data_IF_922243731889
#
_entry.id   IF_922243731889
#
_cell.length_a   1.000
_cell.length_b   1.000
_cell.length_c   1.000
_cell.angle_alpha   90.00
_cell.angle_beta   90.00
_cell.angle_gamma   90.00
#
_symmetry.space_group_name_H-M   'P 1'
#
loop_
_entity.id
_entity.type
_entity.pdbx_description
1 polymer ?
#
# COMPACT_ATOMS: atom_id res chain seq x y z
N UNK A 1 14.51 -13.89 -24.24
CA UNK A 1 14.77 -14.63 -22.65
C UNK A 1 14.99 -13.89 -21.61
N UNK A 2 13.45 -14.28 -21.01
CA UNK A 2 13.13 -13.47 -19.54
C UNK A 2 14.36 -13.93 -18.06
N UNK A 3 14.70 -12.49 -18.20
CA UNK A 3 16.15 -13.02 -17.00
C UNK A 3 15.55 -13.06 -15.38
N UNK A 4 16.11 -14.28 -14.54
CA UNK A 4 15.90 -14.52 -13.16
C UNK A 4 15.28 -13.17 -12.65
N UNK A 5 14.19 -13.01 -12.13
CA UNK A 5 14.34 -11.77 -11.48
C UNK A 5 15.01 -11.79 -10.07
N UNK A 6 16.38 -10.68 -10.05
CA UNK A 6 17.28 -10.69 -8.76
C UNK A 6 15.77 -10.14 -7.81
N UNK A 7 16.67 -10.56 -6.05
CA UNK A 7 15.88 -10.18 -4.85
C UNK A 7 17.34 -9.08 -4.74
N UNK A 8 16.69 -7.87 -4.16
CA UNK A 8 17.75 -6.95 -3.59
C UNK A 8 16.70 -6.76 -2.30
N UNK A 9 18.09 -6.42 -0.90
CA UNK A 9 17.44 -6.17 0.67
C UNK A 9 17.33 -5.01 -0.02
N UNK A 10 16.70 -4.20 1.69
CA UNK A 10 16.08 -3.05 1.56
C UNK A 10 17.60 -2.29 1.57
N UNK A 11 18.31 -2.83 2.45
CA UNK A 11 19.34 -2.05 2.61
C UNK A 11 20.61 -1.14 1.56
N UNK A 12 20.08 -2.64 0.50
CA UNK A 12 21.25 -2.56 -0.60
C UNK A 12 20.07 -1.33 -1.79
N UNK A 13 19.04 -1.78 -1.80
CA UNK A 13 18.70 -0.96 -2.76
C UNK A 13 18.73 0.76 -2.10
N UNK A 14 18.29 1.12 -0.68
CA UNK A 14 18.64 2.73 -0.08
C UNK A 14 20.32 2.74 -0.39
N UNK A 15 21.34 2.79 0.16
CA UNK A 15 23.03 2.54 -0.42
C UNK A 15 23.09 2.71 -1.89
N UNK A 16 22.26 1.83 -2.81
CA UNK A 16 22.53 2.52 -4.09
C UNK A 16 21.64 3.62 -5.00
N UNK A 17 20.75 3.90 -4.38
CA UNK A 17 19.97 5.18 -4.37
C UNK A 17 20.93 6.41 -4.22
N UNK A 18 21.17 6.21 -2.61
CA UNK A 18 22.55 7.46 -2.40
C UNK A 18 23.50 7.14 -3.00
N UNK A 19 24.36 6.42 -2.99
CA UNK A 19 25.36 6.19 -4.65
C UNK A 19 25.04 6.71 -5.53
N UNK A 20 24.04 6.79 -6.37
CA UNK A 20 23.83 7.41 -7.04
C UNK A 20 23.67 8.75 -6.90
N UNK A 21 23.01 9.14 -6.37
CA UNK A 21 22.82 10.67 -6.00
C UNK A 21 24.15 11.23 -5.49
N UNK A 22 25.32 10.51 -4.89
CA UNK A 22 26.76 11.00 -4.25
C UNK A 22 27.37 10.99 -5.67
N UNK A 23 27.69 10.09 -6.22
CA UNK A 23 28.75 9.84 -7.55
C UNK A 23 28.09 11.10 -8.97
N UNK A 24 26.99 10.95 -8.65
CA UNK A 24 26.58 11.74 -10.36
C UNK A 24 26.28 11.24 -11.64
N UNK A 25 26.80 10.40 -11.69
CA UNK A 25 26.74 9.26 -12.82
C UNK A 25 26.05 7.77 -12.32
N UNK A 26 24.75 7.88 -12.94
CA UNK A 26 24.22 6.52 -12.67
C UNK A 26 24.56 5.24 -13.50
N UNK A 27 25.19 5.50 -14.73
CA UNK A 27 26.05 4.25 -15.38
C UNK A 27 26.82 3.51 -14.80
N UNK A 28 27.39 4.22 -14.14
CA UNK A 28 28.65 3.96 -13.68
C UNK A 28 28.36 3.17 -12.30
N UNK A 29 27.13 3.66 -11.30
CA UNK A 29 26.73 2.97 -10.39
C UNK A 29 25.98 1.85 -10.64
N UNK A 30 25.46 1.52 -11.64
CA UNK A 30 24.95 0.22 -12.26
C UNK A 30 25.87 -0.81 -12.87
N UNK A 31 26.76 -0.47 -12.75
CA UNK A 31 28.01 -1.15 -13.92
C UNK A 31 28.55 -1.90 -11.97
N UNK A 32 28.70 -0.64 -11.37
CA UNK A 32 29.59 -1.17 -10.22
C UNK A 32 28.86 -2.10 -9.64
N UNK A 33 27.40 -2.15 -9.48
CA UNK A 33 26.30 -2.56 -8.52
C UNK A 33 25.86 -4.19 -9.41
N UNK A 34 26.60 -4.19 -10.34
CA UNK A 34 25.81 -5.22 -11.11
C UNK A 34 24.38 -5.34 -11.49
N UNK A 35 23.39 -3.48 -11.59
CA UNK A 35 22.09 -3.70 -11.63
C UNK A 35 21.96 -2.90 -12.72
N UNK A 36 20.56 -3.33 -13.13
CA UNK A 36 19.95 -2.32 -14.42
C UNK A 36 19.94 -0.62 -14.06
N UNK A 37 19.99 0.28 -15.06
CA UNK A 37 19.91 1.93 -14.63
C UNK A 37 18.25 1.50 -14.65
N UNK A 38 17.82 0.50 -15.58
CA UNK A 38 15.99 0.94 -15.27
C UNK A 38 15.53 0.40 -14.29
N UNK A 39 16.15 -0.56 -13.14
CA UNK A 39 15.83 -0.55 -11.96
C UNK A 39 16.48 0.51 -11.13
N UNK A 40 17.56 1.57 -11.14
CA UNK A 40 17.92 2.11 -10.08
C UNK A 40 17.29 3.43 -10.35
N UNK A 41 17.10 3.91 -11.60
CA UNK A 41 15.94 5.06 -11.94
C UNK A 41 14.07 4.54 -11.39
N UNK A 42 13.82 3.59 -10.78
CA UNK A 42 12.54 3.06 -10.51
C UNK A 42 12.81 3.21 -8.91
N UNK A 43 14.13 2.61 -8.15
CA UNK A 43 14.38 2.98 -6.52
C UNK A 43 14.69 4.15 -6.45
N UNK A 44 15.16 5.13 -7.50
CA UNK A 44 14.71 6.67 -6.94
C UNK A 44 13.63 7.45 -7.09
N UNK A 45 13.17 7.01 -7.70
CA UNK A 45 11.28 7.44 -8.09
C UNK A 45 10.57 7.13 -7.08
N UNK A 46 10.68 5.52 -6.53
CA UNK A 46 10.31 5.16 -5.28
C UNK A 46 10.46 5.69 -3.74
N UNK A 47 11.64 6.07 -4.04
CA UNK A 47 12.44 7.22 -2.62
C UNK A 47 11.83 8.40 -2.74
N UNK A 48 11.90 9.11 -3.81
CA UNK A 48 11.43 10.37 -3.91
C UNK A 48 9.59 10.67 -4.18
N UNK A 49 8.76 9.49 -4.35
CA UNK A 49 7.47 9.65 -4.32
C UNK A 49 6.66 9.23 -2.71
N UNK A 50 7.42 8.01 -1.83
CA UNK A 50 7.11 7.21 -0.94
C UNK A 50 8.17 7.83 0.40
N UNK A 51 9.38 8.27 0.03
CA UNK A 51 10.47 8.09 1.59
C UNK A 51 10.75 7.05 1.88
N UNK A 52 10.35 6.58 3.29
CA UNK A 52 10.65 5.98 4.36
C UNK A 52 9.78 4.75 3.76
N UNK A 53 8.74 5.02 2.73
CA UNK A 53 7.55 3.89 2.88
C UNK A 53 7.94 3.28 1.19
N UNK A 54 9.01 3.44 0.40
CA UNK A 54 9.71 3.01 -1.16
C UNK A 54 9.37 1.87 -0.93
N UNK A 55 9.64 1.56 0.26
CA UNK A 55 10.52 -0.71 0.07
C UNK A 55 9.57 -0.84 1.06
N UNK A 56 8.30 -1.42 0.49
CA UNK A 56 7.22 -1.94 1.27
C UNK A 56 7.29 -3.82 1.68
N UNK A 57 8.10 -4.22 0.99
CA UNK A 57 8.70 -5.46 0.46
C UNK A 57 7.06 -6.40 0.04
N UNK A 58 7.39 -7.62 -0.05
CA UNK A 58 6.30 -8.57 -1.15
C UNK A 58 5.14 -8.57 -0.49
N UNK A 59 3.71 -7.83 -1.74
CA UNK A 59 2.51 -8.08 -1.08
C UNK A 59 1.67 -6.85 -0.95
N UNK A 60 2.96 -5.92 -0.44
CA UNK A 60 2.33 -4.64 0.37
C UNK A 60 2.60 -3.60 -0.83
N UNK A 61 1.49 -3.11 -1.14
CA UNK A 61 1.14 -1.83 -1.86
C UNK A 61 2.15 -0.53 -1.27
N UNK A 62 2.92 0.25 -2.07
CA UNK A 62 3.90 1.43 -2.01
C UNK A 62 2.50 2.66 -0.93
N UNK A 63 2.29 3.02 -0.47
CA UNK A 63 1.61 3.93 0.06
C UNK A 63 2.06 5.41 0.56
N UNK A 64 2.08 6.14 0.56
CA UNK A 64 2.32 7.24 1.37
C UNK A 64 1.59 7.42 2.87
N UNK A 65 2.20 7.59 4.18
CA UNK A 65 1.40 7.84 5.39
C UNK A 65 0.04 8.52 5.29
N UNK A 66 -0.41 9.53 4.32
CA UNK A 66 -1.63 10.00 4.06
C UNK A 66 -2.44 8.80 3.39
N UNK A 67 -1.96 8.12 2.15
CA UNK A 67 -2.49 7.01 1.48
C UNK A 67 -2.81 5.85 2.59
N UNK A 68 -2.26 5.98 3.14
CA UNK A 68 -2.41 4.87 4.62
C UNK A 68 -3.53 4.93 5.33
N UNK A 69 -3.97 6.38 5.76
CA UNK A 69 -4.49 6.69 6.62
C UNK A 69 -5.49 6.47 5.92
N UNK A 70 -5.76 6.96 4.77
CA UNK A 70 -6.75 7.22 4.23
C UNK A 70 -7.75 6.16 4.04
N UNK A 71 -6.76 4.85 3.31
CA UNK A 71 -7.27 3.77 3.21
C UNK A 71 -7.84 2.69 4.83
N UNK A 72 -7.30 3.38 5.98
CA UNK A 72 -7.53 2.59 7.30
C UNK A 72 -9.22 3.86 7.43
N UNK A 73 -9.19 4.76 7.40
CA UNK A 73 -10.32 5.48 7.72
C UNK A 73 -11.30 5.45 6.50
N UNK A 74 -11.31 5.00 5.26
CA UNK A 74 -12.59 4.02 4.37
C UNK A 74 -13.05 2.98 5.15
N UNK A 75 -12.06 1.90 5.46
CA UNK A 75 -12.09 0.99 6.01
C UNK A 75 -13.37 0.76 7.18
N UNK A 76 -12.63 1.48 8.08
CA UNK A 76 -13.88 2.33 9.49
C UNK A 76 -14.94 2.53 9.10
N UNK A 77 -15.07 3.50 8.52
CA UNK A 77 -16.20 4.05 8.45
C UNK A 77 -17.46 2.94 7.05
N UNK A 78 -16.80 2.27 6.25
CA UNK A 78 -17.71 1.07 5.68
C UNK A 78 -17.87 -0.08 6.92
N UNK A 79 -17.19 -0.04 7.71
CA UNK A 79 -17.27 -1.46 8.39
C UNK A 79 -18.64 -0.85 9.40
N UNK A 80 -18.18 0.77 10.05
CA UNK A 80 -19.44 1.17 10.57
C UNK A 80 -20.69 1.53 10.33
N UNK A 81 -20.84 1.69 8.73
CA UNK A 81 -22.21 2.30 7.86
C UNK A 81 -22.54 0.07 7.70
N UNK A 82 -22.00 -0.85 7.79
CA UNK A 82 -22.47 -1.64 7.62
C UNK A 82 -22.97 -2.41 9.01
N UNK A 83 -22.34 -1.89 10.26
CA UNK A 83 -22.81 -2.22 11.39
C UNK A 83 -24.51 -1.36 11.56
N UNK A 84 -24.25 -0.22 11.24
CA UNK A 84 -25.72 0.75 11.41
C UNK A 84 -26.68 -0.13 10.41
N UNK A 85 -26.14 -0.29 9.16
CA UNK A 85 -27.27 -0.81 8.46
C UNK A 85 -27.37 -2.47 8.56
N UNK A 86 -27.04 -2.95 9.27
CA UNK A 86 -27.54 -4.54 10.19
C UNK A 86 -28.27 -4.45 11.28
N UNK A 87 -28.02 -3.12 12.30
CA UNK A 87 -28.61 -2.31 13.27
C UNK A 87 -30.06 -2.02 12.39
N UNK A 88 -30.35 -0.85 11.76
CA UNK A 88 -31.51 -0.97 11.24
C UNK A 88 -31.99 -2.31 10.71
N UNK A 89 -31.78 -2.90 9.98
CA UNK A 89 -32.20 -4.43 9.23
C UNK A 89 -32.87 -4.76 10.41
N UNK A 90 -32.28 -4.88 11.63
CA UNK A 90 -32.96 -6.07 12.67
C UNK A 90 -33.91 -5.14 13.37
N UNK A 91 -34.36 -4.11 13.93
CA UNK A 91 -34.92 -3.09 13.99
C UNK A 91 -36.41 -2.97 13.47
N UNK A 92 -35.85 -3.22 11.59
CA UNK A 92 -37.33 -3.51 10.89
C UNK A 92 -37.93 -4.33 11.03
N UNK A 93 -36.82 -5.52 11.35
CA UNK A 93 -37.66 -7.14 11.43
C UNK A 93 -38.88 -7.04 12.52
N UNK A 94 -37.72 -6.45 13.84
CA UNK A 94 -38.98 -6.93 15.01
C UNK A 94 -39.83 -5.75 15.18
N UNK A 95 -40.16 -4.61 14.69
CA UNK A 95 -41.24 -3.76 14.89
C UNK A 95 -42.09 -4.39 14.02
N UNK A 96 -41.90 -4.71 12.92
CA UNK A 96 -42.75 -5.57 11.68
C UNK A 96 -43.46 -6.64 12.29
N UNK A 97 -43.22 -7.23 13.30
CA UNK A 97 -43.41 -8.76 13.99
C UNK A 97 -44.42 -8.16 15.01
N UNK A 98 -44.28 -7.49 15.51
CA UNK A 98 -45.53 -6.83 16.57
C UNK A 98 -46.68 -6.46 15.86
N UNK A 99 -46.64 -6.09 14.85
CA UNK A 99 -47.90 -5.33 13.82
C UNK A 99 -48.54 -6.97 13.73
N UNK A 100 -48.63 -7.72 13.64
CA UNK A 100 -48.88 -9.22 13.10
C UNK A 100 -49.89 -9.75 14.29
N UNK A 101 -48.93 -9.76 15.65
CA UNK A 101 -49.82 -10.19 16.43
C UNK A 101 -50.48 -9.51 17.61
N UNK A 102 -50.55 -8.16 17.27
CA UNK A 102 -51.91 -7.52 17.92
C UNK A 102 -53.38 -7.84 17.51
N UNK A 103 -53.66 -9.24 16.90
CA UNK A 103 -55.28 -9.08 16.51
C UNK A 103 -55.88 -10.15 17.85
N UNK A 104 -55.88 -9.64 18.56
CA UNK A 104 -57.07 -10.80 19.81
C UNK A 104 -58.77 -9.81 19.72
#
# INVERSE_FOLDING_TARGET
MRRKSKHYTLEFKQKAVELSYAKGNVKQVCEDLDIFPSVLYRWRRELKDYGKNSFPGRGNPKMTDQEKEIARLKKALKDAEMERDILKKAISIFSSSDKKNSGL
#
